data_IF_554850900555
#
_entry.id   IF_554850900555
#
_cell.length_a   1.000
_cell.length_b   1.000
_cell.length_c   1.000
_cell.angle_alpha   90.00
_cell.angle_beta   90.00
_cell.angle_gamma   90.00
#
_symmetry.space_group_name_H-M   'P 1'
#
loop_
_entity.id
_entity.type
_entity.pdbx_description
1 polymer ?
#
# COMPACT_ATOMS: atom_id res chain seq x y z
N UNK A 1 -1.95 23.19 -7.39
CA UNK A 1 -0.75 22.15 -6.84
C UNK A 1 0.14 22.42 -7.01
N UNK A 2 0.77 22.56 -8.26
CA UNK A 2 2.33 22.67 -8.72
C UNK A 2 2.87 23.99 -8.39
N UNK A 3 1.73 25.24 -8.26
CA UNK A 3 2.64 26.05 -7.62
C UNK A 3 3.00 25.87 -5.94
N UNK A 4 2.26 25.33 -4.78
CA UNK A 4 2.47 25.47 -4.12
C UNK A 4 3.97 24.39 -4.11
N UNK A 5 4.18 23.02 -4.33
CA UNK A 5 4.94 22.13 -4.82
C UNK A 5 6.29 23.06 -5.11
N UNK A 6 6.45 24.06 -6.37
CA UNK A 6 7.41 24.64 -6.85
C UNK A 6 8.13 26.21 -5.60
N UNK A 7 7.22 26.30 -5.02
CA UNK A 7 7.92 27.12 -4.08
C UNK A 7 8.33 26.67 -2.28
N UNK A 8 7.86 24.62 -2.12
CA UNK A 8 8.24 24.73 -1.23
C UNK A 8 9.54 23.61 -1.68
N UNK A 9 11.00 23.45 -1.28
CA UNK A 9 12.09 22.85 -1.60
C UNK A 9 11.78 21.11 -1.04
N UNK A 10 11.28 21.06 0.62
CA UNK A 10 10.88 20.10 0.83
C UNK A 10 10.01 19.39 -0.06
N UNK A 11 9.06 20.02 -0.56
CA UNK A 11 7.74 19.26 -0.96
C UNK A 11 8.30 18.66 -2.45
N UNK A 12 9.18 19.76 -3.33
CA UNK A 12 9.35 19.23 -4.45
C UNK A 12 10.44 17.78 -4.85
N UNK A 13 11.63 17.77 -3.35
CA UNK A 13 11.88 16.86 -3.14
C UNK A 13 11.33 15.56 -3.32
N UNK A 14 10.11 15.94 -1.91
CA UNK A 14 8.93 14.49 -1.41
C UNK A 14 8.39 14.23 -2.97
N UNK A 15 8.06 14.91 -4.33
CA UNK A 15 7.22 14.49 -5.19
C UNK A 15 8.39 13.91 -6.00
N UNK A 16 9.69 14.49 -6.23
CA UNK A 16 10.66 13.70 -7.25
C UNK A 16 10.77 12.24 -6.56
N UNK A 17 10.64 12.28 -4.93
CA UNK A 17 11.13 10.42 -5.03
C UNK A 17 9.62 9.68 -4.92
N UNK A 18 8.55 10.65 -4.70
CA UNK A 18 7.65 9.74 -4.95
C UNK A 18 7.61 9.20 -6.59
N UNK A 19 7.49 9.74 -7.36
CA UNK A 19 7.36 9.94 -8.68
C UNK A 19 8.46 8.94 -9.29
N UNK A 20 9.33 9.15 -8.57
CA UNK A 20 10.83 7.95 -9.14
C UNK A 20 10.16 6.26 -8.98
N UNK A 21 9.36 6.41 -8.45
CA UNK A 21 8.62 4.72 -8.11
C UNK A 21 7.51 4.24 -9.02
N UNK A 22 8.29 3.27 -10.16
CA UNK A 22 7.14 2.97 -11.52
C UNK A 22 5.76 2.72 -10.81
N UNK A 23 5.05 3.33 -11.37
CA UNK A 23 3.27 3.34 -11.26
C UNK A 23 2.86 4.14 -10.40
N UNK A 24 3.63 5.07 -9.76
CA UNK A 24 3.40 6.56 -8.91
C UNK A 24 2.94 7.70 -9.49
N UNK A 25 2.10 7.92 -10.13
CA UNK A 25 2.07 9.15 -10.93
C UNK A 25 1.85 10.85 -10.24
N UNK A 26 1.38 11.42 -10.85
CA UNK A 26 1.42 12.77 -10.16
C UNK A 26 0.35 12.76 -9.37
N UNK A 27 -1.41 12.24 -9.55
CA UNK A 27 -2.17 12.65 -8.73
C UNK A 27 -2.40 11.52 -7.40
N UNK A 28 -1.40 10.15 -8.18
CA UNK A 28 -1.42 9.62 -6.52
C UNK A 28 -0.20 9.89 -5.47
N UNK A 29 0.57 11.37 -6.09
CA UNK A 29 1.46 11.79 -5.40
C UNK A 29 0.72 12.65 -4.27
N UNK A 30 -0.17 13.16 -4.77
CA UNK A 30 -1.04 14.50 -4.37
C UNK A 30 -1.84 13.66 -3.19
N UNK A 31 -2.04 12.97 -3.58
CA UNK A 31 -3.02 11.89 -2.28
C UNK A 31 -2.25 11.29 -1.54
N UNK A 32 -0.96 10.70 -1.71
CA UNK A 32 -0.08 10.10 -0.31
C UNK A 32 0.29 11.83 0.38
N UNK A 33 0.81 12.77 -0.26
CA UNK A 33 1.15 13.60 0.27
C UNK A 33 -0.12 14.08 1.07
N UNK A 34 -1.39 14.24 0.80
CA UNK A 34 -2.29 14.92 1.42
C UNK A 34 -2.57 14.57 2.53
N UNK A 35 -2.65 12.93 2.20
CA UNK A 35 -3.47 11.73 3.27
C UNK A 35 -2.23 11.08 4.43
N UNK A 36 -1.06 11.60 3.90
CA UNK A 36 0.12 10.85 5.33
C UNK A 36 0.35 12.32 5.52
N UNK A 37 0.36 13.32 4.91
CA UNK A 37 1.36 14.46 5.57
C UNK A 37 2.71 14.82 6.34
N UNK A 38 3.02 15.22 7.23
CA UNK A 38 3.99 14.67 7.86
C UNK A 38 4.21 13.15 8.18
N UNK A 39 5.44 12.45 7.50
CA UNK A 39 5.93 11.15 7.09
C UNK A 39 6.47 11.07 8.48
N UNK A 40 7.30 12.04 9.56
CA UNK A 40 7.66 11.99 10.89
C UNK A 40 7.15 11.40 11.94
N UNK A 41 5.93 11.55 11.66
CA UNK A 41 4.41 10.95 12.55
C UNK A 41 4.51 9.45 12.84
N UNK A 42 5.15 9.21 11.70
CA UNK A 42 5.64 7.43 11.91
C UNK A 42 6.86 7.14 12.04
N UNK A 43 6.67 5.89 13.12
CA UNK A 43 8.31 5.55 13.52
C UNK A 43 9.14 4.37 12.77
N UNK A 44 7.63 3.99 11.56
CA UNK A 44 8.48 3.07 10.71
C UNK A 44 7.33 2.39 9.28
N UNK A 45 7.70 2.11 8.16
CA UNK A 45 6.68 1.67 7.30
C UNK A 45 5.55 0.78 7.36
N UNK A 46 5.33 -0.21 8.84
CA UNK A 46 4.31 -0.72 9.03
C UNK A 46 3.41 0.17 9.49
N UNK A 47 3.77 1.18 10.37
CA UNK A 47 2.54 1.95 10.90
C UNK A 47 1.59 2.93 9.83
N UNK A 48 2.92 3.21 8.83
CA UNK A 48 2.12 4.04 7.02
C UNK A 48 1.05 2.79 6.92
N UNK A 49 1.52 1.21 6.28
CA UNK A 49 0.46 0.19 5.84
C UNK A 49 -0.48 0.01 7.14
N UNK A 50 -0.28 0.30 8.24
CA UNK A 50 -1.94 0.25 9.10
C UNK A 50 -2.76 1.23 8.64
N UNK A 51 -2.12 2.67 9.05
CA UNK A 51 -2.65 3.67 8.87
C UNK A 51 -3.72 3.43 7.13
N UNK A 52 -2.73 3.25 6.35
CA UNK A 52 -3.49 3.24 5.05
C UNK A 52 -4.49 2.06 4.95
N UNK A 53 -4.46 0.85 5.98
CA UNK A 53 -5.04 -0.34 6.03
C UNK A 53 -4.86 -0.96 5.05
N UNK A 54 -3.83 -0.93 4.65
CA UNK A 54 -2.97 -2.03 3.73
C UNK A 54 -2.42 -3.25 4.87
N UNK A 55 -2.75 -3.72 5.99
CA UNK A 55 -2.63 -4.56 6.73
C UNK A 55 -3.71 -5.48 6.58
N UNK A 56 -3.62 -6.76 6.54
CA UNK A 56 -4.09 -8.12 6.70
C UNK A 56 -5.18 -7.60 8.10
N UNK A 57 -5.97 -8.19 7.90
CA UNK A 57 -7.23 -8.38 9.30
C UNK A 57 -7.87 -10.09 9.31
N UNK A 58 -7.31 -10.55 10.37
CA UNK A 58 -8.02 -11.81 10.39
C UNK A 58 -9.30 -11.75 10.81
N UNK A 59 -9.86 -12.74 10.03
CA UNK A 59 -11.65 -12.77 11.06
C UNK A 59 -12.10 -14.10 11.27
N UNK A 60 -12.27 -14.64 12.77
CA UNK A 60 -12.16 -15.76 13.19
C UNK A 60 -13.45 -15.56 13.95
N UNK A 61 -14.53 -16.42 13.34
CA UNK A 61 -15.73 -16.75 13.95
C UNK A 61 -15.85 -18.51 13.89
N UNK A 62 -16.35 -18.62 15.04
CA UNK A 62 -16.05 -20.83 15.14
C UNK A 62 -16.55 -21.23 14.12
N UNK A 63 -17.48 -21.01 12.95
CA UNK A 63 -17.82 -21.43 11.90
C UNK A 63 -17.08 -20.64 10.73
N UNK A 64 -16.41 -19.79 10.53
CA UNK A 64 -15.09 -19.51 9.10
C UNK A 64 -13.73 -19.71 9.73
N UNK A 65 -13.46 -20.98 9.47
CA UNK A 65 -11.60 -20.76 9.57
C UNK A 65 -11.10 -19.77 8.78
N UNK A 66 -9.91 -19.32 9.52
CA UNK A 66 -8.69 -18.41 8.63
C UNK A 66 -8.93 -17.21 7.33
N UNK A 67 -10.81 -16.83 7.35
CA UNK A 67 -10.53 -15.72 6.32
C UNK A 67 -9.72 -14.40 6.43
N UNK A 68 -8.94 -14.02 6.14
CA UNK A 68 -8.03 -12.95 5.56
C UNK A 68 -8.71 -11.96 4.96
N UNK A 69 -8.54 -10.63 5.36
CA UNK A 69 -9.31 -9.64 4.60
C UNK A 69 -8.17 -7.84 4.64
N UNK A 70 -8.33 -6.90 3.97
CA UNK A 70 -7.97 -5.94 4.23
C UNK A 70 -8.67 -5.01 5.64
N UNK A 71 -7.36 -4.56 6.16
CA UNK A 71 -8.19 -3.89 7.17
C UNK A 71 -8.88 -2.76 7.02
N UNK A 72 -9.95 -2.76 7.66
CA UNK A 72 -11.18 -1.38 7.15
C UNK A 72 -10.89 -0.28 8.08
N UNK A 73 -10.14 -0.23 8.85
CA UNK A 73 -9.64 0.57 10.23
C UNK A 73 -8.95 1.51 9.51
N UNK A 74 -7.82 1.62 8.45
CA UNK A 74 -7.30 2.25 7.79
C UNK A 74 -7.80 3.22 7.19
N UNK A 75 -7.01 4.41 6.83
CA UNK A 75 -7.68 5.69 5.41
C UNK A 75 -7.73 4.93 4.19
N UNK A 76 -9.36 4.94 4.17
CA UNK A 76 -9.88 4.31 3.24
C UNK A 76 -9.76 5.00 1.74
N UNK A 77 -9.56 6.77 1.83
CA UNK A 77 -8.82 7.07 0.04
C UNK A 77 -8.02 6.95 -0.32
N UNK A 78 -7.01 7.00 1.22
CA UNK A 78 -5.39 6.56 1.13
C UNK A 78 -4.99 4.79 0.26
N UNK A 79 -5.94 4.08 0.92
CA UNK A 79 -5.85 2.68 0.13
C UNK A 79 -6.59 2.90 -1.17
N UNK A 80 -7.33 3.77 -1.43
CA UNK A 80 -7.69 3.60 -3.00
C UNK A 80 -7.00 4.34 -3.90
N UNK A 81 -6.12 5.22 -3.50
CA UNK A 81 -5.29 5.68 -4.72
C UNK A 81 -4.16 4.84 -4.75
N UNK A 82 -3.86 3.72 -3.96
CA UNK A 82 -2.32 2.76 -4.11
C UNK A 82 -3.17 1.88 -4.88
N UNK A 83 -4.28 1.83 -4.98
CA UNK A 83 -4.72 0.00 -5.81
C UNK A 83 -4.24 0.39 -6.94
N UNK A 84 -4.01 1.23 -7.92
CA UNK A 84 -3.73 1.51 -9.33
C UNK A 84 -2.30 1.45 -9.79
N UNK A 85 -1.67 2.10 -8.48
CA UNK A 85 -0.69 2.01 -8.80
C UNK A 85 0.23 0.73 -8.11
N UNK A 86 -0.90 0.23 -7.77
CA UNK A 86 0.34 -1.22 -7.54
C UNK A 86 0.19 -2.43 -8.32
N UNK A 87 -0.56 -2.09 -9.09
CA UNK A 87 -1.09 -3.09 -10.35
C UNK A 87 -0.22 -2.78 -11.54
N UNK A 88 0.35 -1.01 -12.19
CA UNK A 88 1.25 -0.91 -12.28
C UNK A 88 2.51 -1.32 -12.24
N UNK A 89 2.87 -1.06 -10.77
CA UNK A 89 4.30 -1.62 -10.11
C UNK A 89 4.33 -2.67 -10.16
N UNK A 90 3.60 -3.94 -9.93
CA UNK A 90 3.73 -4.98 -10.03
C UNK A 90 4.03 -5.89 -11.56
N UNK A 91 3.79 -4.58 -12.58
CA UNK A 91 3.78 -5.14 -13.98
C UNK A 91 5.53 -4.63 -14.22
N UNK A 92 6.12 -3.51 -13.91
CA UNK A 92 7.20 -2.50 -14.21
C UNK A 92 8.11 -2.34 -13.30
N UNK A 93 8.23 -3.34 -12.00
CA UNK A 93 8.78 -3.00 -10.80
C UNK A 93 9.24 -4.29 -10.75
N UNK A 94 10.67 -4.99 -10.66
CA UNK A 94 10.84 -6.20 -10.58
C UNK A 94 11.28 -6.81 -9.31
N UNK A 95 11.08 -5.84 -8.34
CA UNK A 95 11.16 -5.71 -6.52
C UNK A 95 10.22 -6.14 -6.09
N UNK A 96 8.84 -5.25 -7.06
CA UNK A 96 7.70 -5.29 -6.47
C UNK A 96 7.03 -6.59 -7.07
N UNK A 97 7.37 -6.75 -8.35
CA UNK A 97 6.96 -8.28 -8.56
C UNK A 97 7.38 -9.46 -8.15
N UNK A 98 8.89 -9.41 -7.47
CA UNK A 98 9.04 -10.83 -6.92
C UNK A 98 8.56 -10.85 -5.29
N UNK A 99 8.06 -9.63 -4.85
CA UNK A 99 7.45 -9.38 -3.66
C UNK A 99 6.09 -10.28 -4.14
N UNK A 100 5.55 -9.46 -4.66
CA UNK A 100 3.88 -9.67 -4.96
C UNK A 100 3.62 -11.29 -5.06
N UNK A 101 4.73 -12.30 -6.23
CA UNK A 101 4.81 -13.26 -6.59
C UNK A 101 5.20 -14.39 -5.50
N UNK A 102 6.11 -13.66 -4.88
CA UNK A 102 6.48 -14.41 -2.93
C UNK A 102 5.14 -14.40 -2.43
N UNK A 103 4.30 -13.25 -2.01
CA UNK A 103 2.84 -13.28 -1.32
C UNK A 103 1.79 -14.37 -1.68
N UNK A 104 1.75 -14.79 -3.34
CA UNK A 104 0.74 -15.35 -3.87
C UNK A 104 1.05 -16.37 -3.43
N UNK A 105 2.40 -17.22 -3.89
CA UNK A 105 2.39 -18.50 -3.89
C UNK A 105 1.83 -18.98 -2.14
N UNK A 106 2.71 -18.15 -1.05
CA UNK A 106 2.32 -18.24 0.05
C UNK A 106 0.95 -18.35 0.47
N UNK A 107 -0.07 -17.80 -0.08
CA UNK A 107 -1.47 -17.76 -0.07
C UNK A 107 -1.75 -19.14 -1.09
N UNK A 108 -1.14 -19.28 -1.83
CA UNK A 108 -1.63 -20.36 -2.40
C UNK A 108 -1.46 -21.65 -2.00
N UNK A 109 -0.05 -21.88 -1.05
CA UNK A 109 0.42 -22.95 -0.43
C UNK A 109 -0.42 -23.26 0.88
N UNK A 110 -0.99 -22.31 1.23
CA UNK A 110 -2.12 -22.38 2.62
C UNK A 110 -3.34 -22.51 2.35
N UNK A 111 -3.83 -22.50 0.91
CA UNK A 111 -5.44 -22.55 0.35
C UNK A 111 -4.89 -24.25 0.10
N UNK A 112 -4.41 -24.89 -0.68
CA UNK A 112 -3.82 -26.19 -0.97
C UNK A 112 -3.67 -27.44 0.85
N UNK A 113 -2.85 -27.06 0.88
CA UNK A 113 -1.82 -27.65 1.84
C UNK A 113 -3.27 -28.16 3.35
N UNK A 114 -3.97 -27.42 3.64
CA UNK A 114 -5.01 -27.08 4.77
C UNK A 114 -6.56 -27.38 4.37
N UNK A 115 -6.79 -28.28 3.19
CA UNK A 115 -7.97 -28.32 3.38
C UNK A 115 -9.19 -28.30 4.34
N UNK A 116 -10.20 -27.77 4.45
CA UNK A 116 -10.88 -26.90 4.98
C UNK A 116 -11.29 -28.44 6.20
N UNK A 117 -10.72 -28.89 7.34
CA UNK A 117 -11.06 -29.29 8.39
C UNK A 117 -12.22 -28.75 9.04
#
# INVERSE_FOLDING_TARGET
MTSIVNNNQSLRHQVALLTSINGIGEHTTWSILAYIGDINFFSNSKQIASYAGLTPKITQSGTSINKSSLSKLGHKRLRKSLYMPALVAIRYNPTLTAHYERLVSNAYYYDHEHPFL
#
